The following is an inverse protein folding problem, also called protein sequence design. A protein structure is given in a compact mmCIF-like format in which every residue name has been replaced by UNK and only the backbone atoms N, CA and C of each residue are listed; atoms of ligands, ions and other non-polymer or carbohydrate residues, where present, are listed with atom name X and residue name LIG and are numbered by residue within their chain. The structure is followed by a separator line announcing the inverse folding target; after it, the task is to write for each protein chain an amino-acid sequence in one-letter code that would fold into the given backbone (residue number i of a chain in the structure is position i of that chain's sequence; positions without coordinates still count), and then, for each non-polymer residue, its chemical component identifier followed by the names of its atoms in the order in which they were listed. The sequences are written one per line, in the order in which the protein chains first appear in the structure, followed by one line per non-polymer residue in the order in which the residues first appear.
data_IF_729999961477
#
_entry.id   IF_729999961477
#
_cell.length_a   1.000
_cell.length_b   1.000
_cell.length_c   1.000
_cell.angle_alpha   90.00
_cell.angle_beta   90.00
_cell.angle_gamma   90.00
#
_symmetry.space_group_name_H-M   'P 1'
#
loop_
_entity.id
_entity.type
_entity.pdbx_description
1 polymer ?
#
# COMPACT_ATOMS: atom_id res chain seq x y z
N UNK A 1 51.79 -40.44 18.67
CA UNK A 1 51.63 -39.10 18.89
C UNK A 1 51.10 -38.80 20.04
N UNK A 2 51.90 -38.13 21.13
CA UNK A 2 51.28 -37.19 21.99
C UNK A 2 49.44 -36.35 21.97
N UNK A 3 48.60 -36.53 23.28
CA UNK A 3 49.31 -36.14 24.43
C UNK A 3 47.76 -35.50 25.33
N UNK A 4 47.22 -36.19 26.00
CA UNK A 4 46.50 -36.41 27.13
C UNK A 4 45.75 -34.71 27.60
N UNK A 5 44.85 -34.32 27.38
CA UNK A 5 44.76 -32.69 28.31
C UNK A 5 42.88 -32.79 28.36
N UNK A 6 42.72 -32.99 29.76
CA UNK A 6 41.89 -32.36 30.38
C UNK A 6 40.03 -31.80 30.06
N UNK A 7 39.40 -32.73 30.32
CA UNK A 7 38.66 -32.56 31.50
C UNK A 7 38.88 -31.18 32.03
N UNK A 8 37.13 -31.03 33.01
CA UNK A 8 36.36 -29.56 33.36
C UNK A 8 36.88 -28.20 33.29
N UNK A 9 35.73 -27.63 32.63
CA UNK A 9 36.08 -26.19 32.80
C UNK A 9 34.26 -26.18 32.43
N UNK A 10 33.68 -26.47 33.94
CA UNK A 10 32.83 -25.86 34.56
C UNK A 10 32.48 -24.14 34.58
N UNK A 11 31.75 -23.32 33.93
CA UNK A 11 31.44 -21.98 34.15
C UNK A 11 30.95 -21.94 34.04
N UNK A 12 30.08 -21.70 35.19
CA UNK A 12 28.46 -21.02 35.72
C UNK A 12 28.81 -19.77 36.48
N UNK A 13 29.09 -18.74 35.98
CA UNK A 13 29.09 -17.17 36.74
C UNK A 13 27.91 -16.42 35.58
N UNK A 14 26.51 -16.59 36.13
CA UNK A 14 26.29 -15.18 36.86
C UNK A 14 25.76 -14.07 36.18
N UNK A 15 24.27 -13.94 36.16
CA UNK A 15 23.85 -12.95 36.13
C UNK A 15 23.71 -11.78 35.90
N UNK A 16 22.25 -10.80 35.41
CA UNK A 16 21.93 -9.66 35.32
C UNK A 16 21.60 -9.81 33.76
N UNK A 17 20.96 -8.82 33.59
CA UNK A 17 19.43 -8.44 33.69
C UNK A 17 18.22 -8.61 33.20
N UNK A 18 17.35 -9.15 33.90
CA UNK A 18 15.88 -8.68 33.66
C UNK A 18 15.17 -7.79 33.20
N UNK A 19 15.75 -6.59 31.91
CA UNK A 19 15.14 -5.57 31.65
C UNK A 19 13.89 -5.81 31.09
N UNK A 20 12.83 -5.34 31.85
CA UNK A 20 11.13 -5.22 31.58
C UNK A 20 11.68 -4.33 30.04
N UNK A 21 11.05 -4.72 29.05
CA UNK A 21 10.63 -4.20 28.03
C UNK A 21 9.44 -4.38 27.87
N UNK A 22 8.82 -3.21 28.90
CA UNK A 22 8.01 -2.49 28.89
C UNK A 22 6.69 -2.47 27.27
N UNK A 23 5.91 -3.14 27.29
CA UNK A 23 5.29 -3.01 25.64
C UNK A 23 5.32 -0.91 25.64
N UNK A 24 6.07 -0.78 24.52
CA UNK A 24 5.96 0.76 24.16
C UNK A 24 4.68 0.98 23.62
N UNK A 25 3.61 1.32 24.52
CA UNK A 25 1.99 1.57 24.04
C UNK A 25 2.16 2.91 22.84
N UNK A 26 2.69 2.48 21.81
CA UNK A 26 2.40 2.96 20.78
C UNK A 26 0.93 3.28 20.20
N UNK A 27 0.25 4.05 20.41
CA UNK A 27 -1.74 4.24 20.60
C UNK A 27 -2.16 3.81 19.23
N UNK A 28 -2.89 3.01 19.59
CA UNK A 28 -4.22 2.07 19.02
C UNK A 28 -4.93 2.85 18.15
N UNK A 29 -4.25 3.88 17.59
CA UNK A 29 -5.36 4.52 16.67
C UNK A 29 -4.71 4.56 15.12
N UNK A 30 -4.52 3.75 14.63
CA UNK A 30 -4.10 2.73 13.59
C UNK A 30 -5.12 2.20 12.73
N UNK A 31 -6.32 1.30 13.70
CA UNK A 31 -7.19 0.65 12.95
C UNK A 31 -8.39 1.31 12.58
N UNK A 32 -8.84 2.34 13.63
CA UNK A 32 -10.00 3.62 12.76
C UNK A 32 -9.35 4.43 11.80
N UNK A 33 -8.60 4.89 11.55
CA UNK A 33 -8.15 5.47 10.16
C UNK A 33 -8.16 4.19 9.30
N UNK A 34 -7.92 3.67 9.65
CA UNK A 34 -7.64 2.39 8.00
C UNK A 34 -8.94 1.71 7.76
N UNK A 35 -9.85 1.58 8.45
CA UNK A 35 -11.48 1.23 8.38
C UNK A 35 -12.15 2.47 7.79
N UNK A 36 -12.09 3.98 8.17
CA UNK A 36 -11.89 4.74 7.69
C UNK A 36 -11.88 5.41 5.68
N UNK A 37 -10.16 5.44 6.02
CA UNK A 37 -9.65 5.48 4.23
C UNK A 37 -10.62 4.15 3.69
N UNK A 38 -10.31 2.86 4.14
CA UNK A 38 -11.73 1.83 3.16
C UNK A 38 -12.30 2.12 2.81
N UNK A 39 -13.08 2.17 4.08
CA UNK A 39 -14.45 2.92 3.18
C UNK A 39 -14.71 4.42 2.57
N UNK A 40 -13.73 5.51 2.65
CA UNK A 40 -13.67 6.67 1.87
C UNK A 40 -13.49 6.43 0.58
N UNK A 41 -12.26 5.15 0.07
CA UNK A 41 -11.66 4.82 -1.28
C UNK A 41 -12.55 4.36 -2.09
N UNK A 42 -13.71 3.77 -1.63
CA UNK A 42 -14.46 2.32 -2.09
C UNK A 42 -15.12 3.46 -3.13
N UNK A 43 -15.63 3.36 -4.23
CA UNK A 43 -16.00 3.90 -5.60
C UNK A 43 -15.65 4.40 -6.43
N UNK A 44 -16.47 5.20 -7.69
CA UNK A 44 -15.97 5.34 -8.66
C UNK A 44 -15.02 6.48 -9.19
N UNK A 45 -13.68 6.61 -9.40
CA UNK A 45 -13.30 7.92 -9.46
C UNK A 45 -12.65 7.87 -11.39
N UNK A 46 -12.51 9.06 -11.67
CA UNK A 46 -11.99 9.68 -12.81
C UNK A 46 -10.77 10.64 -12.64
N UNK A 47 -9.89 10.14 -13.44
CA UNK A 47 -8.35 11.27 -13.36
C UNK A 47 -8.90 12.18 -13.98
N UNK A 48 -8.52 13.63 -12.91
CA UNK A 48 -8.68 15.26 -13.17
C UNK A 48 -7.66 15.80 -13.37
N UNK A 49 -6.50 15.04 -12.69
CA UNK A 49 -5.10 15.89 -13.27
C UNK A 49 -4.04 14.71 -12.77
N UNK A 50 -3.10 14.95 -13.81
CA UNK A 50 -1.62 13.86 -13.62
C UNK A 50 -0.23 15.17 -13.93
N UNK A 51 0.62 15.07 -13.13
CA UNK A 51 1.51 15.58 -13.22
C UNK A 51 2.80 15.56 -14.80
N UNK A 52 1.67 14.54 -14.81
CA UNK A 52 2.71 14.08 -16.26
C UNK A 52 1.97 14.26 -17.56
N UNK A 53 0.82 15.12 -17.15
CA UNK A 53 -0.29 14.99 -18.07
C UNK A 53 -1.39 13.96 -18.03
N UNK A 54 -2.77 13.82 -18.46
CA UNK A 54 -3.59 12.54 -19.01
C UNK A 54 -3.27 12.24 -20.37
N UNK A 55 -3.11 10.99 -20.46
CA UNK A 55 -3.40 10.32 -21.64
C UNK A 55 -4.43 10.64 -22.36
N UNK A 56 -4.90 10.48 -23.80
CA UNK A 56 -6.00 11.09 -24.13
C UNK A 56 -7.20 9.57 -23.91
N UNK A 57 -6.71 8.49 -23.97
CA UNK A 57 -7.37 7.34 -23.79
C UNK A 57 -8.10 7.18 -22.57
N UNK A 58 -7.05 7.52 -21.39
CA UNK A 58 -7.62 7.78 -19.90
C UNK A 58 -8.23 8.65 -19.37
N UNK A 59 -8.44 9.48 -20.76
CA UNK A 59 -9.28 10.62 -19.63
C UNK A 59 -11.12 10.33 -19.72
N UNK A 60 -11.23 9.16 -20.69
CA UNK A 60 -12.66 8.39 -20.13
C UNK A 60 -12.78 7.32 -19.12
N UNK A 61 -11.51 6.99 -18.23
CA UNK A 61 -11.69 5.61 -17.89
C UNK A 61 -12.06 5.90 -16.48
N UNK A 62 -12.86 4.93 -16.30
CA UNK A 62 -13.09 4.79 -14.34
C UNK A 62 -12.44 3.94 -13.80
N UNK A 63 -11.98 4.63 -12.48
CA UNK A 63 -11.12 3.52 -11.75
C UNK A 63 -12.33 3.25 -10.51
N UNK A 64 -12.71 2.23 -10.67
CA UNK A 64 -13.80 1.61 -9.86
C UNK A 64 -13.32 0.76 -8.68
N UNK A 65 -13.23 1.10 -7.50
CA UNK A 65 -12.86 0.15 -6.36
C UNK A 65 -13.88 0.32 -5.43
N UNK A 66 -13.37 -1.69 -5.43
CA UNK A 66 -15.31 -2.09 -4.72
C UNK A 66 -15.06 -2.84 -3.52
N UNK A 67 -15.91 -2.90 -2.90
CA UNK A 67 -15.94 -3.34 -1.40
C UNK A 67 -15.42 -4.40 -1.18
N UNK A 68 -15.48 -5.29 -2.27
CA UNK A 68 -15.20 -6.78 -2.11
C UNK A 68 -13.47 -6.73 -2.39
N UNK A 69 -13.07 -6.21 -2.35
CA UNK A 69 -11.76 -6.24 -1.84
C UNK A 69 -11.09 -6.04 -4.39
N UNK A 70 -11.67 -5.91 -4.54
CA UNK A 70 -11.47 -6.18 -6.31
C UNK A 70 -11.46 -4.57 -6.72
N UNK A 71 -10.75 -4.07 -7.93
CA UNK A 71 -10.85 -3.19 -9.09
C UNK A 71 -11.23 -3.59 -10.42
N UNK A 72 -11.38 -2.42 -10.96
CA UNK A 72 -11.80 -2.17 -12.38
C UNK A 72 -11.27 -0.93 -12.85
N UNK A 73 -10.40 -1.26 -14.18
CA UNK A 73 -10.09 0.53 -14.45
C UNK A 73 -9.73 0.38 -16.12
N UNK A 74 -11.05 1.57 -16.22
CA UNK A 74 -11.20 1.58 -17.87
C UNK A 74 -12.17 2.36 -18.51
N UNK A 75 -12.63 2.10 -19.61
CA UNK A 75 -13.58 2.14 -20.37
C UNK A 75 -15.16 2.02 -20.11
N UNK A 76 -15.39 0.57 -20.10
CA UNK A 76 -16.04 -0.78 -19.60
C UNK A 76 -15.46 -1.45 -21.55
N UNK A 77 -14.51 -1.70 -22.05
CA UNK A 77 -14.28 -2.15 -22.91
C UNK A 77 -13.46 -3.84 -22.62
N UNK A 78 -13.13 -4.84 -23.18
CA UNK A 78 -13.02 -5.95 -23.40
C UNK A 78 -11.58 -6.02 -22.37
N UNK A 79 -10.96 -4.69 -22.52
CA UNK A 79 -9.20 -4.86 -22.56
C UNK A 79 -9.34 -4.13 -21.06
N UNK A 80 -10.20 -3.58 -20.33
CA UNK A 80 -10.39 -2.79 -19.00
C UNK A 80 -9.14 -4.21 -17.97
N UNK A 81 -8.68 -3.38 -17.35
CA UNK A 81 -7.62 -3.90 -16.26
C UNK A 81 -8.73 -4.42 -15.39
N UNK A 82 -8.10 -5.82 -14.47
CA UNK A 82 -9.36 -5.78 -13.26
C UNK A 82 -8.13 -6.61 -12.05
N UNK A 83 -8.45 -6.45 -11.00
CA UNK A 83 -7.53 -6.94 -10.01
C UNK A 83 -7.85 -6.74 -8.35
N UNK A 84 -7.10 -6.73 -8.04
CA UNK A 84 -6.91 -6.68 -6.29
C UNK A 84 -6.56 -5.84 -5.92
N UNK A 85 -7.01 -5.24 -4.46
CA UNK A 85 -6.22 -3.60 -4.04
C UNK A 85 -6.88 -4.08 -2.38
N UNK A 86 -5.57 -3.76 -1.80
CA UNK A 86 -5.70 -3.18 -0.25
C UNK A 86 -4.82 -1.99 0.04
N UNK A 87 -5.64 -1.30 1.32
CA UNK A 87 -4.60 -0.20 1.75
C UNK A 87 -3.55 -0.87 3.26
N UNK A 88 -2.86 -0.15 3.29
CA UNK A 88 -2.07 -0.70 4.34
C UNK A 88 -1.41 0.77 4.76
N UNK A 89 -1.81 1.40 6.15
CA UNK A 89 -1.93 2.71 6.34
C UNK A 89 -2.03 3.93 5.10
N UNK A 90 -0.62 4.39 4.38
CA UNK A 90 -1.25 5.10 3.65
C UNK A 90 -1.31 4.83 1.78
N UNK A 91 -0.46 3.65 1.93
CA UNK A 91 -0.45 3.43 0.59
C UNK A 91 -1.77 2.43 0.45
N UNK A 92 -1.80 2.77 -0.88
CA UNK A 92 -2.96 1.82 -1.68
C UNK A 92 -2.08 0.70 -2.59
N UNK A 93 -2.36 -0.18 -2.28
CA UNK A 93 -2.27 -1.30 -3.10
C UNK A 93 -2.67 -1.95 -3.84
N UNK A 94 -2.51 -1.99 -5.35
CA UNK A 94 -3.09 -2.93 -6.35
C UNK A 94 -2.62 -3.75 -7.28
N UNK A 95 -3.26 -4.65 -7.42
CA UNK A 95 -2.53 -5.71 -8.54
C UNK A 95 -3.73 -6.35 -9.64
N UNK A 96 -2.80 -5.74 -10.57
CA UNK A 96 -3.47 -6.52 -11.74
C UNK A 96 -3.78 -8.25 -12.07
N UNK A 97 -4.83 -8.44 -11.63
CA UNK A 97 -5.15 -10.19 -12.56
C UNK A 97 -4.62 -10.51 -14.03
N UNK A 98 -5.30 -9.17 -14.89
CA UNK A 98 -4.57 -9.42 -16.58
C UNK A 98 -2.92 -9.62 -16.85
N UNK A 99 -2.38 -8.77 -15.91
CA UNK A 99 -1.52 -8.05 -16.32
C UNK A 99 -0.12 -9.20 -15.61
N UNK A 100 -0.91 -9.27 -14.23
CA UNK A 100 0.44 -9.73 -13.03
C UNK A 100 0.95 -8.99 -12.34
N UNK A 101 0.50 -7.69 -12.59
CA UNK A 101 1.66 -6.71 -11.79
C UNK A 101 1.01 -5.91 -10.77
N UNK A 102 1.67 -5.78 -9.85
CA UNK A 102 1.85 -5.34 -8.44
C UNK A 102 2.08 -3.19 -8.52
N UNK A 103 1.21 -2.81 -8.10
CA UNK A 103 1.36 -1.36 -7.97
C UNK A 103 1.42 -0.88 -6.36
N UNK A 104 1.90 0.43 -6.27
CA UNK A 104 1.93 0.74 -4.62
C UNK A 104 2.23 2.33 -4.89
N UNK A 105 0.46 3.32 -4.23
CA UNK A 105 0.72 4.89 -4.50
C UNK A 105 0.14 4.94 -2.90
N UNK A 106 1.07 5.88 -2.21
CA UNK A 106 1.05 6.67 -1.38
C UNK A 106 -0.06 7.78 -1.68
N UNK A 107 -1.00 7.41 -0.79
CA UNK A 107 -2.51 8.37 -0.74
C UNK A 107 -1.67 9.71 0.30
N UNK A 108 -2.23 10.78 -0.65
CA UNK A 108 -1.71 12.36 -0.25
C UNK A 108 -3.05 12.80 0.17
N UNK A 109 -4.26 12.62 -0.54
CA UNK A 109 -5.74 13.19 -0.26
C UNK A 109 -6.50 12.29 -0.40
N UNK A 110 -7.60 11.98 0.49
CA UNK A 110 -8.33 11.24 0.44
C UNK A 110 -9.83 11.69 1.26
N UNK A 111 -10.91 11.94 0.44
CA UNK A 111 -12.25 12.39 0.72
C UNK A 111 -13.27 11.99 -0.04
N UNK A 112 -14.36 12.56 0.37
CA UNK A 112 -15.96 12.09 -0.46
C UNK A 112 -15.75 12.47 -1.70
N UNK A 113 -14.88 13.31 -2.55
CA UNK A 113 -15.01 14.19 -3.70
C UNK A 113 -13.91 13.54 -4.60
N UNK A 114 -12.54 13.83 -3.63
CA UNK A 114 -11.27 13.78 -4.35
C UNK A 114 -10.66 12.61 -4.13
N UNK A 115 -9.66 12.10 -4.77
CA UNK A 115 -8.46 11.15 -4.17
C UNK A 115 -7.27 10.98 -5.27
N UNK A 116 -6.15 11.64 -4.25
CA UNK A 116 -4.99 12.13 -4.74
C UNK A 116 -3.48 11.00 -4.16
N UNK A 117 -2.87 10.84 -5.05
CA UNK A 117 -2.62 9.66 -5.36
C UNK A 117 -0.78 9.59 -5.65
N UNK A 118 0.50 9.25 -5.25
CA UNK A 118 1.43 9.50 -5.55
C UNK A 118 1.89 8.57 -5.81
N UNK A 119 2.25 8.07 -7.16
CA UNK A 119 3.23 6.50 -7.76
C UNK A 119 4.18 6.93 -8.10
N UNK A 120 5.72 5.94 -7.84
CA UNK A 120 6.80 6.25 -8.63
C UNK A 120 6.83 5.77 -9.94
N UNK A 121 7.22 6.84 -10.41
CA UNK A 121 7.26 6.58 -12.27
C UNK A 121 8.32 5.56 -12.26
N UNK A 122 7.31 4.06 -13.19
CA UNK A 122 8.31 2.77 -13.70
C UNK A 122 9.27 2.95 -14.58
N UNK A 123 9.54 4.22 -15.67
CA UNK A 123 10.36 4.49 -16.55
C UNK A 123 11.32 5.23 -15.81
N UNK A 124 11.31 5.89 -14.90
CA UNK A 124 12.56 7.11 -14.78
C UNK A 124 12.62 7.26 -13.08
N UNK A 125 13.05 8.00 -12.47
CA UNK A 125 13.70 8.41 -10.66
C UNK A 125 12.28 9.24 -10.27
N UNK A 126 11.69 9.34 -10.67
CA UNK A 126 10.60 10.54 -10.67
C UNK A 126 9.48 10.08 -9.72
N UNK A 127 8.31 10.72 -9.49
CA UNK A 127 6.81 10.48 -8.88
C UNK A 127 5.90 11.32 -10.19
N UNK A 128 4.97 10.04 -10.25
CA UNK A 128 3.63 11.15 -10.42
C UNK A 128 2.73 11.26 -9.39
N UNK A 129 2.30 12.53 -9.59
CA UNK A 129 0.89 12.84 -8.85
C UNK A 129 -0.12 13.09 -9.62
N UNK A 130 -1.28 12.05 -9.62
CA UNK A 130 -2.50 11.96 -9.72
C UNK A 130 -3.90 12.53 -9.01
N UNK A 131 -4.66 13.34 -9.52
CA UNK A 131 -6.15 13.43 -8.72
C UNK A 131 -6.86 13.20 -9.19
N UNK A 132 -8.31 12.16 -8.87
CA UNK A 132 -9.09 11.80 -9.18
C UNK A 132 -10.26 12.30 -8.47
N UNK A 133 -11.12 12.58 -9.29
CA UNK A 133 -12.49 12.72 -8.54
C UNK A 133 -13.36 12.27 -8.76
N UNK A 134 -14.38 11.94 -8.00
CA UNK A 134 -15.31 10.76 -8.11
C UNK A 134 -16.54 10.92 -8.78
N UNK A 135 -17.16 9.87 -9.18
CA UNK A 135 -18.22 10.44 -10.41
C UNK A 135 -19.54 9.66 -10.27
N UNK A 136 -19.45 8.92 -8.94
CA UNK A 136 -20.65 8.47 -8.56
C UNK A 136 -21.40 8.45 -7.03
#
# INVERSE_FOLDING_TARGET
MKKDYFKFLSVMVVMCCFSLCLPSCSSDDDDEKEEDSKSLIIGKWKIESSSQGIDKDEKNWIFNIKSDGTYSNGDGDETDDVGTWVIDGNNFNYKSTIWGLSFSAEILELNKTHFTAKVKNPISSGYITNTYKRVE
#
